data_IF_102330648123
#
_entry.id   IF_102330648123
#
_cell.length_a   1.000
_cell.length_b   1.000
_cell.length_c   1.000
_cell.angle_alpha   90.00
_cell.angle_beta   90.00
_cell.angle_gamma   90.00
#
_symmetry.space_group_name_H-M   'P 1'
#
loop_
_entity.id
_entity.type
_entity.pdbx_description
1 polymer ?
#
# COMPACT_ATOMS: atom_id res chain seq x y z
N UNK A 1 1.37 16.01 -50.96
CA UNK A 1 2.54 15.42 -50.26
C UNK A 1 1.96 14.21 -49.39
N UNK A 2 2.83 13.08 -49.65
CA UNK A 2 2.37 11.57 -49.74
C UNK A 2 3.57 11.77 -48.54
N UNK A 3 3.23 11.63 -47.06
CA UNK A 3 3.78 11.25 -46.17
C UNK A 3 4.46 9.63 -46.36
N UNK A 4 5.79 9.55 -46.62
CA UNK A 4 6.20 8.58 -46.68
C UNK A 4 6.53 7.30 -45.25
N UNK A 5 5.20 7.02 -45.34
CA UNK A 5 5.19 6.20 -44.02
C UNK A 5 6.12 5.17 -44.22
N UNK A 6 6.84 4.20 -44.88
CA UNK A 6 8.23 3.60 -45.01
C UNK A 6 9.43 4.23 -44.73
N UNK A 7 9.57 5.31 -44.72
CA UNK A 7 10.93 6.02 -43.87
C UNK A 7 10.77 6.30 -42.76
N UNK A 8 9.87 6.51 -42.37
CA UNK A 8 9.49 6.74 -41.01
C UNK A 8 9.53 5.50 -40.23
N UNK A 9 9.12 4.57 -40.95
CA UNK A 9 9.11 3.63 -39.54
C UNK A 9 10.75 2.92 -39.84
N UNK A 10 11.14 2.94 -41.10
CA UNK A 10 12.57 2.69 -40.94
C UNK A 10 13.67 3.46 -40.53
N UNK A 11 13.30 4.68 -39.73
CA UNK A 11 14.00 5.58 -39.11
C UNK A 11 13.95 5.10 -37.40
N UNK A 12 12.25 4.64 -37.11
CA UNK A 12 12.35 4.57 -35.93
C UNK A 12 12.63 2.77 -35.71
N UNK A 13 12.84 2.24 -36.43
CA UNK A 13 13.30 0.80 -36.60
C UNK A 13 15.12 0.78 -36.44
N UNK A 14 15.38 1.63 -37.01
CA UNK A 14 16.84 1.80 -36.86
C UNK A 14 17.49 2.47 -35.53
N UNK A 15 16.21 3.42 -35.21
CA UNK A 15 16.40 4.30 -33.49
C UNK A 15 16.49 3.05 -32.55
N UNK A 16 15.94 1.75 -32.74
CA UNK A 16 15.95 0.49 -31.86
C UNK A 16 17.46 -0.14 -31.92
N UNK A 17 18.02 -0.18 -30.60
CA UNK A 17 19.16 -1.11 -30.73
C UNK A 17 19.02 -2.54 -30.22
N UNK A 18 18.93 -3.68 -31.05
CA UNK A 18 18.25 -4.55 -30.89
C UNK A 18 19.57 -5.76 -30.40
N UNK A 19 20.67 -5.45 -30.47
CA UNK A 19 21.82 -6.15 -29.96
C UNK A 19 22.88 -5.52 -28.53
N UNK A 20 21.58 -5.69 -27.39
CA UNK A 20 21.77 -5.21 -26.28
C UNK A 20 22.02 -6.28 -25.02
N UNK A 21 22.46 -7.41 -25.52
CA UNK A 21 23.45 -8.57 -24.70
C UNK A 21 24.70 -8.36 -24.40
N UNK A 22 25.60 -8.13 -23.23
CA UNK A 22 26.54 -7.92 -22.87
C UNK A 22 26.47 -8.97 -21.59
N UNK A 23 27.74 -9.95 -22.56
CA UNK A 23 27.71 -11.07 -20.77
C UNK A 23 29.09 -10.48 -20.20
N UNK A 24 28.94 -10.94 -19.14
CA UNK A 24 30.10 -10.49 -18.24
C UNK A 24 30.63 -11.65 -17.81
N UNK A 25 31.59 -11.93 -17.04
CA UNK A 25 32.41 -13.27 -16.23
C UNK A 25 32.55 -13.03 -14.68
N UNK A 26 32.22 -11.91 -14.32
CA UNK A 26 32.37 -11.49 -12.97
C UNK A 26 30.70 -10.75 -12.10
N UNK A 27 30.22 -11.07 -11.08
CA UNK A 27 29.23 -10.02 -10.72
C UNK A 27 29.51 -9.08 -10.46
N UNK A 28 30.74 -8.70 -9.90
CA UNK A 28 31.12 -7.18 -9.44
C UNK A 28 31.53 -6.61 -10.92
N UNK A 29 32.01 -6.76 -11.82
CA UNK A 29 31.86 -6.08 -13.42
C UNK A 29 30.48 -5.84 -13.59
N UNK A 30 29.40 -7.21 -13.65
CA UNK A 30 27.95 -6.37 -13.93
C UNK A 30 27.50 -6.19 -13.19
N UNK A 31 27.86 -5.78 -11.82
CA UNK A 31 27.18 -4.66 -10.79
C UNK A 31 27.54 -3.30 -11.11
N UNK A 32 28.55 -3.02 -11.26
CA UNK A 32 29.59 -1.52 -11.58
C UNK A 32 29.04 -1.19 -12.95
N UNK A 33 28.97 -1.83 -14.17
CA UNK A 33 28.79 -1.70 -15.53
C UNK A 33 26.53 -1.49 -15.55
N UNK A 34 26.25 -2.25 -14.50
CA UNK A 34 24.45 -1.79 -14.30
C UNK A 34 24.31 -0.84 -13.87
N UNK A 35 25.08 -0.14 -12.80
CA UNK A 35 24.85 1.29 -12.10
C UNK A 35 25.31 2.34 -13.69
N UNK A 36 26.07 2.35 -14.11
CA UNK A 36 26.45 3.27 -14.55
C UNK A 36 25.67 3.38 -16.32
N UNK A 37 25.01 2.26 -16.43
CA UNK A 37 23.85 2.45 -17.66
C UNK A 37 23.00 2.80 -17.18
N UNK A 38 22.39 2.23 -15.67
CA UNK A 38 21.36 2.75 -14.97
C UNK A 38 21.55 4.81 -14.75
N UNK A 39 22.20 5.37 -14.20
CA UNK A 39 22.47 6.28 -14.36
C UNK A 39 22.10 7.40 -15.58
N UNK A 40 22.31 7.06 -17.02
CA UNK A 40 22.18 7.15 -18.07
C UNK A 40 20.64 6.45 -18.79
N UNK A 41 19.96 6.18 -18.07
CA UNK A 41 18.41 5.19 -17.70
C UNK A 41 18.48 4.42 -19.23
N UNK A 42 19.43 4.01 -19.65
CA UNK A 42 19.74 2.99 -20.50
C UNK A 42 19.97 0.96 -20.03
N UNK A 43 19.80 0.99 -18.47
CA UNK A 43 19.64 0.02 -18.09
C UNK A 43 18.26 -0.77 -17.42
N UNK A 44 18.25 -2.08 -18.61
CA UNK A 44 17.21 -2.42 -18.43
C UNK A 44 17.10 -3.29 -16.73
N UNK A 45 17.88 -4.49 -17.29
CA UNK A 45 18.34 -5.72 -16.36
C UNK A 45 19.43 -6.46 -16.50
N UNK A 46 20.03 -6.89 -15.22
CA UNK A 46 21.20 -7.90 -15.11
C UNK A 46 20.93 -9.26 -15.35
N UNK A 47 21.07 -10.20 -15.39
CA UNK A 47 20.54 -11.57 -15.05
C UNK A 47 22.10 -12.47 -14.63
N UNK A 48 21.85 -12.97 -13.57
CA UNK A 48 22.67 -13.88 -13.08
C UNK A 48 22.16 -15.41 -12.64
N UNK A 49 23.31 -16.35 -13.41
CA UNK A 49 22.73 -17.67 -13.18
C UNK A 49 23.65 -18.13 -11.76
N UNK A 50 23.13 -19.03 -10.96
CA UNK A 50 23.60 -19.41 -9.67
C UNK A 50 24.36 -20.84 -9.70
N UNK A 51 24.41 -21.49 -10.78
CA UNK A 51 24.28 -22.82 -11.52
C UNK A 51 25.99 -22.43 -11.39
N UNK A 52 26.97 -23.09 -11.17
CA UNK A 52 27.86 -23.39 -11.57
C UNK A 52 28.18 -23.97 -12.89
N UNK A 53 28.88 -24.05 -13.75
CA UNK A 53 28.38 -25.14 -14.87
C UNK A 53 29.87 -25.71 -14.79
N UNK A 54 30.32 -26.49 -14.30
CA UNK A 54 31.68 -27.57 -13.92
C UNK A 54 31.71 -28.62 -14.85
N UNK A 55 31.77 -27.87 -16.19
CA UNK A 55 32.41 -29.57 -16.99
C UNK A 55 31.29 -30.25 -17.37
N UNK A 56 30.02 -30.19 -18.33
CA UNK A 56 29.85 -31.12 -19.01
C UNK A 56 29.08 -30.33 -19.92
N UNK A 57 28.87 -30.82 -21.39
CA UNK A 57 28.26 -30.60 -22.41
C UNK A 57 26.23 -30.51 -21.79
N UNK A 58 25.73 -30.65 -20.69
CA UNK A 58 24.09 -30.53 -20.33
C UNK A 58 24.33 -29.65 -19.07
N UNK A 59 23.39 -28.82 -19.64
CA UNK A 59 22.65 -27.94 -18.81
C UNK A 59 21.89 -28.46 -17.12
N UNK A 60 22.25 -28.34 -16.08
CA UNK A 60 21.97 -28.94 -15.04
C UNK A 60 20.11 -28.76 -15.40
N UNK A 61 19.70 -30.18 -14.29
CA UNK A 61 18.25 -30.46 -14.25
C UNK A 61 17.34 -29.17 -13.89
N UNK A 62 17.72 -28.29 -12.78
CA UNK A 62 17.19 -27.26 -11.95
C UNK A 62 18.22 -26.17 -11.78
N UNK A 63 17.77 -24.71 -12.34
CA UNK A 63 18.48 -23.90 -12.79
C UNK A 63 17.62 -22.82 -12.32
N UNK A 64 19.03 -22.10 -11.31
CA UNK A 64 18.35 -20.92 -10.76
C UNK A 64 19.47 -19.76 -10.67
N UNK A 65 18.52 -18.96 -11.45
CA UNK A 65 18.64 -17.58 -11.88
C UNK A 65 18.43 -16.09 -10.82
N UNK A 66 18.88 -15.55 -10.72
CA UNK A 66 18.38 -14.04 -10.71
C UNK A 66 17.86 -12.73 -11.46
N UNK A 67 17.19 -12.15 -11.43
CA UNK A 67 17.13 -11.09 -12.34
C UNK A 67 17.08 -9.75 -11.56
N UNK A 68 17.93 -9.20 -11.62
CA UNK A 68 18.44 -7.53 -11.11
C UNK A 68 18.16 -6.37 -11.85
N UNK A 69 16.74 -5.84 -11.36
CA UNK A 69 16.54 -4.24 -12.06
C UNK A 69 16.71 -3.23 -11.46
N UNK A 70 16.88 -2.15 -11.50
CA UNK A 70 16.43 -0.93 -10.98
C UNK A 70 15.38 -1.02 -9.67
N UNK A 71 15.63 -0.07 -8.54
CA UNK A 71 14.57 -0.23 -7.27
C UNK A 71 13.81 0.90 -7.97
N UNK A 72 13.50 1.44 -9.13
CA UNK A 72 12.33 2.39 -9.49
C UNK A 72 11.51 1.63 -10.37
N UNK A 73 12.21 0.33 -10.88
CA UNK A 73 11.24 -0.52 -11.68
C UNK A 73 10.83 -1.47 -11.43
N UNK A 74 11.28 -1.93 -10.07
CA UNK A 74 10.47 -3.15 -9.63
C UNK A 74 9.99 -2.88 -8.18
N UNK A 75 8.86 -3.67 -7.13
CA UNK A 75 8.87 -3.71 -6.28
C UNK A 75 9.82 -3.69 -5.48
N UNK A 76 9.80 -3.22 -3.85
CA UNK A 76 10.40 -3.40 -2.97
C UNK A 76 10.10 -4.88 -2.62
N UNK A 77 11.72 -5.75 -2.37
CA UNK A 77 11.89 -7.47 -1.64
C UNK A 77 11.39 -7.47 -0.45
N UNK A 78 11.24 -6.27 -0.01
CA UNK A 78 11.37 -6.38 1.68
C UNK A 78 10.46 -6.68 2.44
N UNK A 79 9.13 -6.86 1.58
CA UNK A 79 7.77 -7.11 2.02
C UNK A 79 7.31 -7.98 1.11
N UNK A 80 6.36 -8.82 1.21
CA UNK A 80 5.66 -9.36 0.26
C UNK A 80 4.43 -9.08 0.06
N UNK A 81 4.21 -8.25 1.70
CA UNK A 81 2.79 -7.78 1.91
C UNK A 81 2.24 -6.43 1.84
N UNK A 82 1.26 -6.00 1.96
CA UNK A 82 1.51 -4.44 2.26
C UNK A 82 1.05 -3.90 4.01
N UNK A 83 1.40 -3.50 4.39
CA UNK A 83 1.71 -2.75 5.97
C UNK A 83 0.02 -2.93 6.44
N UNK A 84 -0.49 -2.00 5.72
CA UNK A 84 -2.30 -2.19 6.27
C UNK A 84 -3.25 -2.88 5.35
N UNK A 85 -4.17 -3.66 5.64
CA UNK A 85 -5.05 -4.37 4.39
C UNK A 85 -5.72 -3.44 4.28
N UNK A 86 -5.96 -2.99 3.13
CA UNK A 86 -6.88 -2.75 2.49
C UNK A 86 -7.81 -3.27 1.19
N UNK A 87 -8.78 -3.20 1.18
CA UNK A 87 -9.97 -3.37 0.31
C UNK A 87 -10.63 -2.78 -0.95
N UNK A 88 -9.12 -1.78 -1.13
CA UNK A 88 -8.98 -1.05 -2.47
C UNK A 88 -8.22 -1.94 -3.39
N UNK A 89 -8.88 -1.72 -4.83
CA UNK A 89 -8.58 -2.77 -5.60
C UNK A 89 -7.05 -1.70 -6.08
N UNK A 90 -5.82 -2.75 -6.45
CA UNK A 90 -4.15 -2.42 -6.89
C UNK A 90 -4.54 -1.81 -8.17
N UNK A 91 -4.99 -0.80 -8.68
CA UNK A 91 -5.20 -0.78 -10.40
C UNK A 91 -4.26 0.44 -10.56
N UNK A 92 -3.61 1.15 -10.32
CA UNK A 92 -2.58 2.39 -10.18
C UNK A 92 -1.25 2.19 -11.18
N UNK A 93 -1.47 2.67 -12.49
CA UNK A 93 -0.23 2.24 -13.57
C UNK A 93 0.45 3.26 -13.50
N UNK A 94 1.95 3.32 -13.39
CA UNK A 94 2.71 2.12 -13.13
C UNK A 94 2.72 1.65 -11.60
N UNK A 95 2.61 2.52 -10.42
CA UNK A 95 2.73 2.23 -9.50
C UNK A 95 2.79 0.97 -8.96
N UNK A 96 1.44 0.03 -8.80
CA UNK A 96 0.96 -0.77 -8.55
C UNK A 96 1.16 -2.11 -9.43
N UNK A 97 1.67 -1.75 -11.17
CA UNK A 97 1.79 -2.84 -11.86
C UNK A 97 3.14 -2.72 -12.31
N UNK A 98 4.15 -2.04 -11.48
CA UNK A 98 5.83 -2.13 -11.88
C UNK A 98 6.34 -3.71 -12.51
N UNK A 99 5.60 -4.94 -11.93
CA UNK A 99 6.54 -6.19 -12.60
C UNK A 99 5.88 -6.23 -14.25
N UNK A 100 4.86 -5.49 -14.38
CA UNK A 100 4.43 -5.68 -16.09
C UNK A 100 4.75 -4.22 -16.71
N UNK A 101 4.67 -3.39 -15.80
CA UNK A 101 5.01 -1.98 -16.31
C UNK A 101 6.26 -1.58 -16.80
N UNK A 102 7.25 -2.33 -16.22
CA UNK A 102 8.66 -2.32 -16.54
C UNK A 102 8.84 -3.28 -16.74
N UNK A 103 8.58 -4.08 -17.42
CA UNK A 103 8.66 -5.70 -17.89
C UNK A 103 9.50 -6.85 -17.92
N UNK A 104 9.25 -6.68 -16.06
CA UNK A 104 10.33 -8.12 -15.76
C UNK A 104 9.38 -8.76 -15.66
N UNK A 105 8.17 -9.14 -16.11
CA UNK A 105 7.46 -10.50 -16.27
C UNK A 105 7.82 -11.06 -17.54
N UNK A 106 7.73 -10.24 -18.47
CA UNK A 106 7.92 -10.89 -20.00
C UNK A 106 9.72 -10.90 -20.19
N UNK A 107 10.49 -10.09 -19.53
CA UNK A 107 12.11 -10.93 -19.12
C UNK A 107 11.83 -12.37 -18.26
N UNK A 108 11.10 -12.14 -17.84
CA UNK A 108 11.13 -13.60 -16.82
C UNK A 108 10.72 -14.61 -17.99
N UNK A 109 9.38 -15.01 -18.51
CA UNK A 109 8.72 -15.09 -19.46
C UNK A 109 9.77 -15.52 -20.61
N UNK A 110 10.37 -14.73 -21.00
CA UNK A 110 11.54 -14.94 -22.12
C UNK A 110 12.77 -15.77 -21.82
N UNK A 111 12.66 -15.67 -20.81
CA UNK A 111 14.39 -16.56 -20.13
C UNK A 111 13.55 -17.84 -20.05
N UNK A 112 12.51 -18.19 -19.18
CA UNK A 112 12.28 -19.40 -18.69
C UNK A 112 11.81 -20.24 -20.11
N UNK A 113 11.38 -19.63 -21.16
CA UNK A 113 11.14 -20.38 -22.06
C UNK A 113 11.92 -20.83 -22.92
N UNK A 114 13.19 -20.19 -22.99
CA UNK A 114 14.58 -20.50 -23.51
C UNK A 114 15.10 -21.55 -23.02
N UNK A 115 15.36 -21.73 -21.43
CA UNK A 115 15.30 -22.51 -20.58
C UNK A 115 14.76 -23.98 -21.28
N UNK A 116 13.44 -23.95 -20.87
CA UNK A 116 12.51 -24.72 -21.34
C UNK A 116 12.59 -25.52 -22.85
N UNK A 117 12.73 -24.58 -23.94
CA UNK A 117 13.69 -25.23 -25.28
C UNK A 117 14.73 -25.56 -25.20
N UNK A 118 15.73 -25.22 -24.29
CA UNK A 118 16.82 -26.05 -24.39
C UNK A 118 16.94 -27.12 -23.85
N UNK A 119 16.17 -27.20 -23.15
CA UNK A 119 16.07 -28.77 -21.56
C UNK A 119 15.03 -29.73 -22.75
N UNK A 120 14.01 -29.05 -23.08
CA UNK A 120 13.36 -30.12 -23.99
C UNK A 120 13.50 -30.36 -25.26
N UNK A 121 14.43 -29.74 -25.79
CA UNK A 121 15.16 -29.63 -27.66
C UNK A 121 13.68 -29.15 -28.34
N UNK A 122 12.24 -29.30 -27.44
CA UNK A 122 11.34 -28.25 -28.58
C UNK A 122 11.19 -26.90 -28.31
N UNK A 123 10.55 -26.41 -29.23
CA UNK A 123 9.76 -25.12 -29.26
C UNK A 123 8.74 -25.14 -28.46
N UNK A 124 8.29 -24.51 -27.73
CA UNK A 124 6.99 -24.47 -26.88
C UNK A 124 6.22 -23.30 -27.54
N UNK A 125 5.18 -23.92 -28.41
CA UNK A 125 4.33 -22.98 -28.98
C UNK A 125 3.00 -21.99 -28.60
N UNK A 126 3.20 -22.39 -27.13
CA UNK A 126 1.83 -21.15 -26.66
C UNK A 126 2.40 -20.41 -25.42
N UNK A 127 1.95 -19.57 -25.65
CA UNK A 127 2.08 -17.94 -24.80
C UNK A 127 1.35 -17.57 -23.73
N UNK A 128 1.99 -17.71 -22.38
CA UNK A 128 1.40 -17.27 -21.13
C UNK A 128 1.10 -16.05 -21.76
N UNK A 129 -0.32 -16.09 -20.86
CA UNK A 129 -0.70 -14.34 -20.93
C UNK A 129 -1.24 -14.14 -18.96
N UNK A 130 -1.11 -13.15 -18.65
CA UNK A 130 -1.60 -12.74 -17.13
C UNK A 130 -2.54 -12.14 -17.05
N UNK A 131 -3.86 -12.19 -16.31
CA UNK A 131 -4.73 -11.01 -16.28
C UNK A 131 -5.13 -11.02 -14.50
N UNK A 132 -5.35 -9.86 -14.22
CA UNK A 132 -5.95 -9.75 -13.05
C UNK A 132 -6.90 -9.98 -12.46
N UNK A 133 -7.23 -10.63 -11.08
CA UNK A 133 -8.54 -10.93 -10.82
C UNK A 133 -9.90 -9.72 -10.87
N UNK A 134 -11.07 -9.88 -11.42
CA UNK A 134 -11.85 -8.37 -11.12
C UNK A 134 -12.31 -8.35 -10.11
N UNK A 135 -12.05 -7.44 -9.37
CA UNK A 135 -12.46 -7.07 -8.03
C UNK A 135 -14.16 -6.37 -8.13
N UNK A 136 -15.25 -6.24 -7.34
CA UNK A 136 -16.35 -5.55 -7.42
C UNK A 136 -16.32 -4.53 -7.17
N UNK A 137 -17.14 -3.48 -7.89
CA UNK A 137 -17.49 -2.08 -7.81
C UNK A 137 -16.81 -1.17 -6.39
N UNK A 138 -16.19 -0.63 -6.07
CA UNK A 138 -15.26 0.01 -4.84
C UNK A 138 -14.87 1.77 -5.35
N UNK A 139 -15.89 2.09 -4.55
CA UNK A 139 -15.97 3.58 -4.19
C UNK A 139 -14.93 4.26 -2.83
N UNK A 140 -13.79 5.21 -4.40
CA UNK A 140 -12.31 5.40 -2.97
C UNK A 140 -13.13 6.64 -2.29
N UNK A 141 -13.48 6.64 -0.99
CA UNK A 141 -13.83 7.87 -0.38
C UNK A 141 -13.04 7.99 0.38
N UNK A 142 -12.26 8.69 0.16
CA UNK A 142 -10.62 9.24 1.07
C UNK A 142 -11.06 10.10 1.95
N UNK A 143 -12.01 11.16 2.00
CA UNK A 143 -12.39 12.03 2.96
C UNK A 143 -13.22 10.89 3.61
N UNK A 144 -14.47 10.33 3.51
CA UNK A 144 -15.30 9.08 4.42
C UNK A 144 -14.56 8.58 5.65
N UNK A 145 -12.89 7.78 5.09
CA UNK A 145 -12.38 7.08 5.47
C UNK A 145 -11.06 7.95 6.95
N UNK A 146 -10.96 9.14 6.28
CA UNK A 146 -10.16 9.90 6.94
C UNK A 146 -11.12 10.75 8.27
N UNK A 147 -12.48 11.29 7.79
CA UNK A 147 -12.78 11.66 8.99
C UNK A 147 -13.31 10.40 9.74
N UNK A 148 -13.91 9.23 9.30
CA UNK A 148 -13.95 8.03 10.59
C UNK A 148 -13.04 7.46 11.38
N UNK A 149 -11.25 7.91 11.31
CA UNK A 149 -10.48 7.89 11.52
C UNK A 149 -10.36 9.09 12.59
N UNK A 150 -10.64 10.14 12.30
CA UNK A 150 -10.35 11.57 13.16
C UNK A 150 -11.57 11.60 13.97
N UNK A 151 -12.93 11.59 13.67
CA UNK A 151 -14.05 11.56 13.93
C UNK A 151 -13.85 11.17 15.41
N UNK A 152 -13.72 9.83 16.62
CA UNK A 152 -13.51 10.24 17.61
C UNK A 152 -12.66 10.57 18.40
N UNK A 153 -12.14 11.21 17.98
CA UNK A 153 -10.55 12.64 18.87
C UNK A 153 -11.97 13.38 18.84
N UNK A 154 -12.72 13.58 17.88
CA UNK A 154 -13.29 15.19 17.98
C UNK A 154 -14.37 15.13 18.37
N UNK A 155 -15.23 13.85 18.95
CA UNK A 155 -15.81 13.97 20.01
C UNK A 155 -15.34 13.82 21.35
N UNK A 156 -14.12 13.26 21.46
CA UNK A 156 -13.65 13.37 22.72
C UNK A 156 -13.28 15.11 23.22
N UNK A 157 -12.93 15.86 21.98
CA UNK A 157 -12.32 16.94 22.49
C UNK A 157 -13.34 17.87 22.51
N UNK A 158 -14.91 17.49 21.78
CA UNK A 158 -16.14 18.31 21.92
C UNK A 158 -16.54 18.51 23.18
N UNK A 159 -16.38 17.54 23.85
CA UNK A 159 -17.24 17.06 25.52
C UNK A 159 -16.46 17.26 26.41
N UNK A 160 -15.05 17.08 26.38
CA UNK A 160 -13.68 17.42 27.45
C UNK A 160 -14.23 18.53 28.73
N UNK A 161 -14.64 19.41 27.81
CA UNK A 161 -15.15 20.72 29.28
C UNK A 161 -16.10 20.42 29.86
N UNK A 162 -17.77 19.56 28.79
CA UNK A 162 -18.59 19.35 29.83
C UNK A 162 -18.13 18.44 31.10
N UNK A 163 -17.59 17.42 30.70
CA UNK A 163 -16.80 16.21 31.37
C UNK A 163 -16.41 16.82 32.43
N UNK A 164 -15.30 17.41 32.19
CA UNK A 164 -14.59 18.54 33.27
C UNK A 164 -15.37 19.00 34.40
N UNK A 165 -16.42 19.54 34.22
CA UNK A 165 -17.48 20.58 34.75
C UNK A 165 -17.60 19.37 35.77
N UNK A 166 -18.69 18.74 35.15
CA UNK A 166 -19.28 17.15 35.85
C UNK A 166 -18.49 16.68 37.07
N UNK A 167 -17.50 16.45 36.81
CA UNK A 167 -16.26 15.95 37.40
C UNK A 167 -15.85 16.97 39.05
N UNK A 168 -15.67 18.30 38.27
CA UNK A 168 -15.31 19.31 39.83
C UNK A 168 -16.77 19.53 40.28
N UNK A 169 -17.88 19.50 40.12
CA UNK A 169 -18.92 19.35 40.44
C UNK A 169 -19.17 17.71 41.87
N UNK A 170 -19.03 16.84 41.35
CA UNK A 170 -18.76 15.80 42.07
C UNK A 170 -17.54 16.07 43.19
N UNK A 171 -16.51 16.26 42.63
CA UNK A 171 -15.33 16.31 43.91
C UNK A 171 -15.97 17.57 44.72
N UNK A 172 -16.20 18.54 44.03
CA UNK A 172 -16.57 19.89 45.28
C UNK A 172 -17.89 19.40 46.33
N UNK A 173 -18.79 18.90 46.20
CA UNK A 173 -19.57 17.94 46.90
C UNK A 173 -19.19 16.62 47.98
N UNK A 174 -17.69 16.24 47.06
CA UNK A 174 -16.99 14.93 48.47
C UNK A 174 -16.32 16.23 49.25
N UNK A 175 -15.40 17.53 48.58
CA UNK A 175 -14.86 18.02 49.81
C UNK A 175 -15.85 18.84 50.88
N UNK A 176 -16.77 18.75 50.54
CA UNK A 176 -18.19 19.52 51.75
C UNK A 176 -18.81 18.20 52.27
N UNK A 177 -18.43 17.44 51.98
CA UNK A 177 -19.13 15.77 52.56
C UNK A 177 -20.70 16.23 52.71
N UNK A 178 -21.16 16.39 51.71
CA UNK A 178 -22.71 16.38 51.17
C UNK A 178 -22.88 15.30 50.98
N UNK A 179 -22.29 14.47 50.65
CA UNK A 179 -23.01 13.10 50.35
C UNK A 179 -22.94 12.27 51.44
N UNK A 180 -22.09 12.38 52.85
CA UNK A 180 -22.57 12.07 54.03
C UNK A 180 -23.19 11.52 54.63
N UNK A 181 -23.72 13.56 54.70
CA UNK A 181 -24.56 14.02 55.46
C UNK A 181 -26.21 13.58 54.81
N UNK A 182 -25.96 13.17 53.56
CA UNK A 182 -27.40 12.84 52.73
C UNK A 182 -27.51 11.21 53.20
N UNK A 183 -25.98 11.06 53.36
CA UNK A 183 -26.66 9.43 53.63
C UNK A 183 -26.83 8.89 55.21
N UNK A 184 -26.79 10.41 55.99
CA UNK A 184 -26.82 10.02 57.55
C UNK A 184 -28.68 10.29 57.28
N UNK A 185 -29.05 11.19 56.61
CA UNK A 185 -30.38 11.39 56.05
C UNK A 185 -31.14 10.19 55.65
N UNK A 186 -30.36 9.18 55.49
CA UNK A 186 -31.15 7.76 55.03
C UNK A 186 -30.95 7.52 53.82
N UNK A 187 -30.51 8.41 52.51
CA UNK A 187 -30.39 8.13 51.57
C UNK A 187 -29.56 7.51 51.08
N UNK A 188 -29.90 5.85 49.92
CA UNK A 188 -28.85 5.23 49.91
C UNK A 188 -28.10 5.85 48.72
N UNK A 189 -26.91 5.09 48.87
CA UNK A 189 -25.59 5.46 47.48
C UNK A 189 -26.17 5.32 46.53
N UNK A 190 -26.75 4.24 45.95
CA UNK A 190 -27.23 3.68 44.49
C UNK A 190 -28.41 4.81 43.82
N UNK A 191 -28.90 5.65 45.08
CA UNK A 191 -30.00 6.43 44.28
C UNK A 191 -29.31 8.05 44.00
N UNK A 192 -28.10 8.63 45.07
CA UNK A 192 -26.79 9.34 44.93
C UNK A 192 -26.47 8.87 43.32
N UNK A 193 -25.96 7.73 43.28
CA UNK A 193 -25.41 7.72 41.55
C UNK A 193 -26.34 7.68 40.56
N UNK A 194 -27.58 7.20 40.73
CA UNK A 194 -28.44 7.66 39.93
C UNK A 194 -28.56 8.83 39.27
N UNK A 195 -28.86 9.84 40.40
CA UNK A 195 -28.77 11.55 40.36
C UNK A 195 -27.72 11.46 39.29
N UNK A 196 -26.44 11.59 39.63
CA UNK A 196 -25.73 12.11 38.99
C UNK A 196 -25.31 11.90 37.81
N UNK A 197 -25.63 9.95 37.22
CA UNK A 197 -26.11 9.83 35.82
C UNK A 197 -27.33 10.32 35.57
N UNK A 198 -28.19 10.89 35.42
CA UNK A 198 -29.57 11.75 35.35
C UNK A 198 -29.02 12.82 34.89
N UNK A 199 -28.13 13.51 36.26
CA UNK A 199 -28.03 14.71 35.32
C UNK A 199 -26.36 15.40 34.50
N UNK A 200 -25.63 14.55 34.75
CA UNK A 200 -25.09 14.19 33.14
C UNK A 200 -24.91 13.76 32.51
N UNK A 201 -26.28 13.09 32.48
CA UNK A 201 -27.10 12.40 31.04
C UNK A 201 -27.68 13.61 30.31
N UNK A 202 -28.22 14.34 30.94
CA UNK A 202 -28.69 15.62 30.62
C UNK A 202 -28.16 17.01 30.14
N UNK A 203 -27.25 16.92 31.21
CA UNK A 203 -26.03 18.01 30.63
C UNK A 203 -25.54 17.91 29.30
N UNK A 204 -25.12 16.15 28.71
CA UNK A 204 -24.75 15.77 27.70
C UNK A 204 -25.74 16.42 26.78
N UNK A 205 -27.16 15.49 26.59
CA UNK A 205 -27.80 15.51 25.63
C UNK A 205 -28.40 17.08 25.18
N UNK A 206 -28.63 18.11 26.54
CA UNK A 206 -28.54 19.52 26.42
C UNK A 206 -27.06 20.03 25.35
N UNK A 207 -26.23 19.83 25.68
CA UNK A 207 -24.71 20.44 25.13
C UNK A 207 -24.74 19.75 23.89
N UNK A 208 -25.30 18.61 23.28
CA UNK A 208 -25.54 17.83 22.35
C UNK A 208 -26.60 18.83 21.01
N UNK A 209 -27.67 18.76 22.00
CA UNK A 209 -28.67 19.13 21.02
C UNK A 209 -28.65 21.15 20.55
N UNK A 210 -27.68 22.17 21.52
CA UNK A 210 -26.80 22.87 21.25
C UNK A 210 -26.25 23.15 19.98
N UNK A 211 -24.91 22.05 20.33
CA UNK A 211 -24.35 21.53 18.59
C UNK A 211 -25.24 21.35 17.56
N UNK A 212 -25.55 20.60 17.79
CA UNK A 212 -26.45 20.09 16.18
C UNK A 212 -27.49 21.38 15.60
N UNK A 213 -28.10 22.54 16.65
CA UNK A 213 -28.62 23.49 16.24
C UNK A 213 -27.73 24.28 15.81
N UNK A 214 -26.55 25.00 16.44
CA UNK A 214 -25.77 25.51 15.74
C UNK A 214 -24.76 24.68 14.16
N UNK A 215 -24.84 23.47 14.18
CA UNK A 215 -24.18 23.45 13.21
C UNK A 215 -25.49 23.29 11.87
N UNK A 216 -26.69 23.31 12.46
CA UNK A 216 -27.44 23.31 11.41
C UNK A 216 -28.14 25.15 11.22
N UNK A 217 -27.54 26.08 11.77
CA UNK A 217 -27.94 27.47 11.40
C UNK A 217 -26.68 28.17 10.71
N UNK A 218 -25.10 26.98 10.98
CA UNK A 218 -24.24 27.72 10.57
C UNK A 218 -23.52 26.76 8.96
N UNK A 219 -24.42 25.62 8.75
CA UNK A 219 -24.50 25.99 7.15
C UNK A 219 -26.06 25.59 6.40
#
# INVERSE_FOLDING_TARGET
>A
SSINYFTILTEFIASTELNRFIAMNSELEMIREGQNKALINNFLAAIKFMNDITNNDSLPKHIQFKIRMTLDRIDNTFRTEDRYFSYAPRVSVPSSTKYHSYAFIYLQNAIERAIINIHTGRTVPYGVQTQQMPYPCWINDKFVNSISRMLPLLMVLSWIFTVSMNVKDIVHEKEKRLKEIMKIMGLKDSVHWFTWFVLCTTVMILTAFILVLLLKVSV
#
